data_IF_920608908214
#
_entry.id   IF_920608908214
#
_cell.length_a   1.000
_cell.length_b   1.000
_cell.length_c   1.000
_cell.angle_alpha   90.00
_cell.angle_beta   90.00
_cell.angle_gamma   90.00
#
_symmetry.space_group_name_H-M   'P 1'
#
loop_
_entity.id
_entity.type
_entity.pdbx_description
1 polymer ?
#
# COMPACT_ATOMS: atom_id res chain seq x y z
N UNK A 1 7.00 -5.54 3.65
CA UNK A 1 7.16 -5.70 4.89
C UNK A 1 5.74 -6.69 5.41
N UNK A 2 5.23 -5.73 6.20
CA UNK A 2 3.61 -6.25 6.43
C UNK A 2 2.70 -6.61 5.55
N UNK A 3 3.15 -6.91 4.07
CA UNK A 3 1.85 -7.41 3.09
C UNK A 3 2.67 -9.17 3.21
N UNK A 4 1.43 -9.96 4.09
CA UNK A 4 1.31 -11.70 4.13
C UNK A 4 -0.13 -11.73 4.36
N UNK A 5 -0.17 -13.25 4.60
CA UNK A 5 -1.20 -13.97 5.14
C UNK A 5 -1.70 -13.69 6.62
N UNK A 6 -2.67 -13.12 6.65
CA UNK A 6 -2.96 -13.07 8.50
C UNK A 6 -3.15 -11.22 8.83
N UNK A 7 -2.47 -10.69 8.12
CA UNK A 7 -2.46 -9.61 8.40
C UNK A 7 -3.43 -8.62 7.98
N UNK A 8 -4.26 -7.58 8.56
CA UNK A 8 -5.00 -6.91 8.70
C UNK A 8 -4.87 -5.78 7.62
N UNK A 9 -5.57 -5.22 7.10
CA UNK A 9 -4.61 -4.68 5.86
C UNK A 9 -4.84 -3.12 6.39
N UNK A 10 -5.39 -2.72 7.54
CA UNK A 10 -5.02 -1.64 8.15
C UNK A 10 -4.02 -1.23 8.60
N UNK A 11 -3.02 -2.62 9.18
CA UNK A 11 -1.82 -2.83 9.61
C UNK A 11 -0.35 -2.50 8.49
N UNK A 12 -0.91 -2.86 6.85
CA UNK A 12 -0.37 -2.43 5.80
C UNK A 12 -0.27 -1.20 5.59
N UNK A 13 -1.33 -0.44 5.81
CA UNK A 13 -1.96 1.33 6.01
C UNK A 13 -0.86 1.89 6.79
N UNK A 14 -0.93 1.33 8.05
CA UNK A 14 -0.61 2.02 9.46
C UNK A 14 0.52 2.37 9.34
N UNK A 15 1.93 0.82 8.64
CA UNK A 15 2.82 1.01 8.64
C UNK A 15 3.80 2.02 7.48
N UNK A 16 2.85 2.73 6.24
CA UNK A 16 3.33 3.28 5.68
C UNK A 16 3.02 4.52 6.57
N UNK A 17 1.81 5.04 6.51
CA UNK A 17 1.66 6.22 7.52
C UNK A 17 2.95 6.35 8.65
N UNK A 18 2.55 5.42 9.80
CA UNK A 18 4.13 5.98 10.59
C UNK A 18 5.69 6.27 10.15
N UNK A 19 5.59 6.03 8.95
CA UNK A 19 7.16 6.10 8.21
C UNK A 19 6.96 7.63 7.68
N UNK A 20 5.82 7.88 7.23
CA UNK A 20 5.78 9.50 6.52
C UNK A 20 4.96 10.28 8.15
N UNK A 21 4.40 10.38 9.27
CA UNK A 21 4.92 10.87 10.36
C UNK A 21 5.60 11.16 11.31
N UNK A 22 6.89 10.00 11.05
CA UNK A 22 8.20 10.39 11.84
C UNK A 22 8.84 11.76 11.06
N UNK A 23 8.06 11.56 9.71
CA UNK A 23 8.99 12.37 8.52
C UNK A 23 8.38 13.31 8.19
N UNK A 24 7.09 13.99 9.39
CA UNK A 24 6.35 15.16 9.87
C UNK A 24 5.51 15.17 7.86
N UNK A 25 5.07 14.40 7.47
CA UNK A 25 4.46 14.59 6.51
C UNK A 25 2.77 13.59 6.33
N UNK A 26 2.74 13.33 7.19
CA UNK A 26 1.18 12.54 7.54
C UNK A 26 0.25 13.28 7.14
N UNK A 27 -0.01 14.50 7.09
CA UNK A 27 -1.45 15.18 6.59
C UNK A 27 -1.15 15.40 4.80
N UNK A 28 0.19 14.31 4.07
CA UNK A 28 0.19 15.09 3.10
C UNK A 28 -0.04 13.63 2.03
N UNK A 29 -0.51 12.49 3.33
CA UNK A 29 -0.96 10.99 2.41
C UNK A 29 -2.77 11.40 2.91
N UNK A 30 -3.06 11.60 1.90
CA UNK A 30 -4.29 11.98 2.00
C UNK A 30 -5.02 10.49 1.38
N UNK A 31 -4.55 8.84 0.60
CA UNK A 31 -5.48 7.79 0.40
C UNK A 31 -5.01 7.03 1.28
N UNK A 32 -5.50 5.93 0.75
CA UNK A 32 -5.00 4.68 1.52
C UNK A 32 -3.95 4.22 1.18
N UNK A 33 -3.14 2.97 1.35
CA UNK A 33 -1.80 2.88 1.35
C UNK A 33 -2.42 1.35 -0.69
N UNK A 34 -3.30 1.05 -0.80
CA UNK A 34 -3.32 0.40 -2.32
C UNK A 34 -4.35 -0.29 -2.09
N UNK A 35 -4.83 -0.95 -2.81
CA UNK A 35 -6.58 -1.78 -3.41
C UNK A 35 -6.03 -3.28 -4.09
N UNK A 36 -6.71 -4.03 -3.90
CA UNK A 36 -6.75 -5.27 -5.13
C UNK A 36 -6.85 -4.86 -6.48
N UNK A 37 -5.96 -5.81 -7.34
CA UNK A 37 -6.05 -5.48 -8.53
C UNK A 37 -6.48 -6.72 -9.57
N UNK A 38 -6.74 -7.09 -10.53
CA UNK A 38 -6.93 -8.25 -10.96
C UNK A 38 -8.26 -7.78 -12.24
N UNK A 39 -9.61 -8.47 -12.85
CA UNK A 39 -10.12 -8.11 -13.70
C UNK A 39 -10.83 -6.38 -13.70
N UNK A 40 -10.76 -5.97 -12.55
CA UNK A 40 -10.58 -4.70 -12.38
C UNK A 40 -9.21 -3.73 -11.81
N UNK A 41 -9.42 -2.52 -12.48
CA UNK A 41 -8.34 -1.90 -11.48
C UNK A 41 -8.22 -1.37 -10.72
N UNK A 42 -9.27 -1.61 -9.73
CA UNK A 42 -9.80 -1.08 -8.72
C UNK A 42 -10.49 -2.38 -7.99
N UNK A 43 -10.44 -3.57 -7.11
CA UNK A 43 -11.09 -4.27 -6.45
C UNK A 43 -10.48 -4.66 -5.36
N UNK A 44 -11.42 -5.59 -4.28
CA UNK A 44 -10.31 -5.69 -3.11
C UNK A 44 -9.75 -6.53 -2.98
N UNK A 45 -9.01 -6.61 -1.97
CA UNK A 45 -9.30 -5.99 -0.93
C UNK A 45 -8.96 -4.74 -0.89
N UNK A 46 -9.15 -3.70 0.01
CA UNK A 46 -9.14 -2.53 0.17
C UNK A 46 -7.75 -2.19 1.26
N UNK A 47 -6.61 -1.25 1.18
CA UNK A 47 -5.17 -1.64 2.41
C UNK A 47 -5.72 0.31 2.66
N UNK A 48 -6.02 0.41 3.56
CA UNK A 48 -6.17 1.92 4.48
C UNK A 48 -6.85 1.27 5.77
N UNK A 49 -6.94 3.00 6.53
CA UNK A 49 -6.76 2.27 7.85
C UNK A 49 -8.70 2.41 8.38
N UNK A 50 -8.99 2.16 7.64
CA UNK A 50 -10.67 2.18 7.47
C UNK A 50 -11.56 0.60 7.46
N UNK A 51 -10.19 0.08 6.99
CA UNK A 51 -10.90 -1.69 6.34
C UNK A 51 -10.78 -2.37 7.77
N UNK A 52 -12.01 -3.35 7.72
CA UNK A 52 -11.57 -4.62 8.59
C UNK A 52 -11.44 -5.76 8.32
N UNK A 53 -11.17 -6.11 6.64
CA UNK A 53 -10.50 -7.13 6.22
C UNK A 53 -8.99 -7.18 6.50
N UNK A 54 -8.84 -8.54 6.47
CA UNK A 54 -7.78 -9.24 6.66
C UNK A 54 -6.68 -9.70 5.07
N UNK A 55 -5.38 -9.28 5.01
CA UNK A 55 -5.25 -10.22 4.09
C UNK A 55 -4.57 -12.05 3.82
N UNK A 56 -5.07 -12.51 2.50
CA UNK A 56 -5.25 -13.63 1.78
C UNK A 56 -3.94 -14.00 1.13
N UNK A 57 -3.38 -15.33 1.03
CA UNK A 57 -2.57 -15.73 0.00
C UNK A 57 -3.07 -15.85 -1.39
N UNK A 58 -2.27 -15.15 -1.96
CA UNK A 58 -3.21 -15.83 -3.57
C UNK A 58 -3.48 -13.82 -4.04
N UNK A 59 -4.27 -13.64 -3.20
CA UNK A 59 -4.47 -12.28 -3.43
C UNK A 59 -3.28 -10.89 -4.16
N UNK A 60 -3.17 -10.02 -4.99
CA UNK A 60 -2.84 -9.20 -6.05
C UNK A 60 -3.10 -7.83 -5.50
N UNK A 61 -2.37 -7.03 -4.76
CA UNK A 61 -2.85 -5.92 -4.17
C UNK A 61 -1.60 -4.60 -4.29
N UNK A 62 -2.14 -3.78 -4.76
CA UNK A 62 -0.95 -2.32 -5.24
C UNK A 62 -0.48 -2.08 -3.36
N UNK A 63 1.24 -1.59 -3.49
CA UNK A 63 1.36 -0.58 -1.85
C UNK A 63 1.58 0.45 -2.97
N UNK A 64 0.99 1.69 -2.30
CA UNK A 64 1.03 2.66 -3.39
C UNK A 64 1.31 4.13 -2.46
N UNK A 65 2.05 4.68 -1.23
CA UNK A 65 2.54 5.39 -0.48
C UNK A 65 2.39 6.56 -1.22
N UNK A 66 1.79 7.77 -1.11
CA UNK A 66 1.70 8.81 -1.63
C UNK A 66 2.17 10.27 -1.17
N UNK A 67 2.78 11.06 -1.09
CA UNK A 67 3.12 12.33 -0.37
C UNK A 67 2.56 13.57 -1.14
N UNK A 68 1.30 14.72 -0.83
CA UNK A 68 1.17 15.52 -2.27
C UNK A 68 1.25 17.19 -1.05
N UNK A 69 2.24 18.02 -1.69
CA UNK A 69 2.36 19.48 -1.27
C UNK A 69 1.77 20.44 -1.79
N UNK A 70 0.80 21.01 -1.90
CA UNK A 70 0.22 21.94 -2.88
C UNK A 70 1.93 22.48 -2.79
N UNK A 71 1.29 23.14 -4.14
CA UNK A 71 2.17 24.45 -4.91
C UNK A 71 3.81 24.09 -4.71
N UNK A 72 3.88 22.97 -4.42
CA UNK A 72 5.23 22.37 -4.45
C UNK A 72 5.34 20.80 -5.89
N UNK A 73 4.34 19.98 -5.66
CA UNK A 73 4.21 18.92 -6.33
C UNK A 73 4.10 17.62 -5.01
N UNK A 74 4.12 16.13 -6.33
CA UNK A 74 4.48 15.24 -5.45
C UNK A 74 5.00 13.94 -5.85
N UNK A 75 4.87 12.92 -4.53
CA UNK A 75 5.68 11.53 -5.08
C UNK A 75 4.58 10.38 -4.94
N UNK A 76 4.83 9.39 -5.57
CA UNK A 76 3.71 8.26 -4.95
C UNK A 76 4.92 6.92 -5.92
N UNK A 77 5.51 6.18 -4.98
CA UNK A 77 5.59 4.90 -5.15
C UNK A 77 4.45 3.77 -5.34
N UNK A 78 4.40 2.86 -5.96
CA UNK A 78 3.30 2.29 -6.41
C UNK A 78 4.33 0.87 -6.86
N UNK A 79 3.70 -0.39 -5.99
CA UNK A 79 4.31 -2.26 -6.49
C UNK A 79 3.14 -2.85 -7.02
N UNK A 80 2.67 -3.53 -7.56
CA UNK A 80 2.05 -4.39 -7.37
C UNK A 80 2.55 -6.13 -6.30
N UNK A 81 1.87 -6.69 -5.93
CA UNK A 81 2.49 -7.71 -5.26
C UNK A 81 0.94 -9.05 -5.41
N UNK A 82 1.88 -10.30 -5.11
CA UNK A 82 1.08 -11.31 -5.07
C UNK A 82 1.00 -11.44 -3.29
N UNK A 83 0.12 -11.57 -2.48
CA UNK A 83 0.16 -12.00 -0.71
C UNK A 83 0.84 -12.99 -1.08
N UNK A 84 1.58 -14.05 -0.19
CA UNK A 84 2.00 -15.64 0.15
C UNK A 84 1.77 -15.39 1.30
N UNK A 85 1.75 -16.87 1.95
CA UNK A 85 1.71 -17.20 3.37
C UNK A 85 2.77 -16.28 4.86
N UNK A 86 3.97 -16.25 4.30
CA UNK A 86 4.88 -15.67 4.70
C UNK A 86 5.56 -14.40 4.50
N UNK A 87 4.99 -13.75 3.27
CA UNK A 87 5.74 -12.56 2.59
C UNK A 87 4.63 -12.19 1.82
N UNK A 88 5.27 -11.25 0.58
CA UNK A 88 4.99 -11.20 -0.74
C UNK A 88 5.76 -11.31 -1.75
N UNK A 89 5.57 -11.66 -2.80
CA UNK A 89 5.98 -11.35 -4.45
C UNK A 89 5.62 -10.25 -5.10
N UNK A 90 7.39 -9.61 -5.48
CA UNK A 90 6.63 -8.11 -6.57
C UNK A 90 6.21 -9.05 -7.79
N UNK A 91 5.62 -8.05 -8.66
CA UNK A 91 5.21 -8.13 -9.89
C UNK A 91 5.97 -7.04 -10.72
N UNK A 92 5.69 -5.86 -9.87
CA UNK A 92 6.27 -4.90 -10.21
C UNK A 92 7.68 -4.57 -10.29
N UNK A 93 8.87 -4.88 -11.14
CA UNK A 93 10.52 -4.05 -11.31
C UNK A 93 11.26 -3.40 -11.27
N UNK A 94 10.49 -2.09 -12.02
CA UNK A 94 10.87 -0.71 -12.14
C UNK A 94 12.29 -0.83 -11.14
N UNK A 95 12.90 0.00 -10.83
CA UNK A 95 14.13 0.55 -9.95
C UNK A 95 13.17 1.44 -9.40
N UNK A 96 13.99 1.44 -8.14
CA UNK A 96 13.22 2.36 -6.87
C UNK A 96 14.20 3.59 -6.56
N UNK A 97 14.92 3.69 -7.48
CA UNK A 97 15.96 5.10 -7.84
C UNK A 97 14.99 6.22 -8.29
N UNK A 98 15.60 7.60 -7.95
CA UNK A 98 15.69 8.90 -8.65
C UNK A 98 16.67 9.15 -9.02
#
# INVERSE_FOLDING_TARGET
EKVKEGVPNADVDSACREVLKEAGLAEAFTHGTGHGVGLDIHEAPTLSGLTTDTLRAGQVVTVEPGVYLPDVGGVRWEDTVIVTEQGCEFLTHSPKII
#
